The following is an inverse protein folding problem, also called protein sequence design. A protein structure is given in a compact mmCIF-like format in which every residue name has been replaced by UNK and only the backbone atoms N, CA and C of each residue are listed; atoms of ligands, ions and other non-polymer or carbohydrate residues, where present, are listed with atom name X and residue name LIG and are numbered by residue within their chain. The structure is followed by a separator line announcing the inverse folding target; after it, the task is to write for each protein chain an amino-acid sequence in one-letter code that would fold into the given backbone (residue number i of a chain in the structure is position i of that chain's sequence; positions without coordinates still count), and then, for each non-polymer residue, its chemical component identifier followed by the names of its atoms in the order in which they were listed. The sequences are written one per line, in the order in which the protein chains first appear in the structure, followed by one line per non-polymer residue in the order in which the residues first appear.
data_IF_450032698617
#
_entry.id   IF_450032698617
#
_cell.length_a   1.000
_cell.length_b   1.000
_cell.length_c   1.000
_cell.angle_alpha   90.00
_cell.angle_beta   90.00
_cell.angle_gamma   90.00
#
_symmetry.space_group_name_H-M   'P 1'
#
loop_
_entity.id
_entity.type
_entity.pdbx_description
1 polymer ?
#
# COMPACT_ATOMS: atom_id res chain seq x y z
N UNK A 1 14.60 1.70 -15.61
CA UNK A 1 13.53 2.37 -15.00
C UNK A 1 13.22 2.23 -14.07
N UNK A 2 13.42 3.02 -13.15
CA UNK A 2 13.11 2.57 -11.16
C UNK A 2 10.88 2.41 -11.61
N UNK A 3 10.76 1.03 -11.05
CA UNK A 3 9.35 0.74 -11.39
C UNK A 3 8.63 1.71 -10.81
N UNK A 4 7.52 1.86 -12.10
CA UNK A 4 6.00 2.75 -11.15
C UNK A 4 5.83 2.54 -10.03
N UNK A 5 6.23 3.11 -8.60
CA UNK A 5 5.73 2.70 -7.23
C UNK A 5 4.18 2.00 -6.60
N UNK A 6 3.31 2.34 -7.54
CA UNK A 6 2.03 1.88 -7.57
C UNK A 6 1.85 0.61 -8.28
N UNK A 7 2.98 0.37 -9.21
CA UNK A 7 2.77 -1.10 -10.10
C UNK A 7 3.46 -2.01 -9.01
N UNK A 8 4.87 -1.39 -7.98
CA UNK A 8 4.78 -2.52 -7.54
C UNK A 8 3.55 -2.41 -5.92
N UNK A 9 3.54 -1.63 -5.71
CA UNK A 9 2.08 -1.89 -4.72
C UNK A 9 1.04 -2.55 -5.03
N UNK A 10 0.41 -2.55 -6.20
CA UNK A 10 -0.47 -3.07 -7.10
C UNK A 10 0.08 -4.90 -6.93
N UNK A 11 1.19 -5.48 -7.27
CA UNK A 11 2.09 -6.48 -7.95
C UNK A 11 2.09 -7.09 -6.08
N UNK A 12 2.14 -6.69 -5.34
CA UNK A 12 2.07 -6.86 -3.91
C UNK A 12 1.12 -7.12 -3.13
N UNK A 13 -0.28 -6.28 -3.23
CA UNK A 13 -1.26 -6.32 -3.40
C UNK A 13 -2.14 -7.77 -4.16
N UNK A 14 -1.68 -8.09 -4.91
CA UNK A 14 -2.24 -9.15 -6.35
C UNK A 14 -1.60 -10.64 -5.56
N UNK A 15 -0.04 -10.60 -5.17
CA UNK A 15 0.10 -11.54 -4.09
C UNK A 15 -0.06 -12.10 -2.95
N UNK A 16 -1.07 -11.32 -2.32
CA UNK A 16 -2.02 -11.31 -0.99
C UNK A 16 -1.47 -10.49 0.05
N UNK A 17 0.18 -10.45 -0.43
CA UNK A 17 0.52 -9.45 0.68
C UNK A 17 -0.21 -7.96 1.64
N UNK A 18 -0.37 -8.08 2.87
CA UNK A 18 -0.84 -6.44 3.24
C UNK A 18 0.04 -4.87 3.33
N UNK A 19 -0.30 -4.49 2.68
CA UNK A 19 0.41 -2.92 2.86
C UNK A 19 -0.56 -2.36 3.97
N UNK A 20 0.35 -1.31 4.57
CA UNK A 20 0.08 0.16 5.33
C UNK A 20 0.81 0.83 5.57
N UNK A 21 0.40 2.47 5.11
CA UNK A 21 1.25 3.26 5.53
C UNK A 21 1.21 3.61 6.75
N UNK A 22 2.62 3.68 6.96
CA UNK A 22 3.53 3.66 8.28
C UNK A 22 4.07 5.52 8.10
N UNK A 23 4.02 5.67 7.28
CA UNK A 23 4.26 7.38 7.55
C UNK A 23 3.61 8.00 6.37
N UNK A 24 3.63 9.16 6.42
CA UNK A 24 2.52 10.30 5.85
C UNK A 24 3.48 11.70 5.92
N UNK A 25 4.05 11.99 4.79
CA UNK A 25 4.65 13.37 4.92
C UNK A 25 3.75 14.20 3.50
N UNK A 26 4.06 15.45 3.57
CA UNK A 26 3.12 16.82 2.74
C UNK A 26 3.81 15.89 1.34
N UNK A 27 4.82 15.54 1.08
CA UNK A 27 4.97 15.42 -0.41
C UNK A 27 5.50 13.51 -0.50
N UNK A 28 5.37 13.23 0.34
CA UNK A 28 6.03 11.78 0.30
C UNK A 28 5.14 10.64 1.20
N UNK A 29 5.10 9.75 1.14
CA UNK A 29 4.59 8.45 1.75
C UNK A 29 5.48 7.46 1.98
N UNK A 30 5.52 6.65 2.94
CA UNK A 30 5.92 4.97 3.37
C UNK A 30 5.21 4.35 3.34
N UNK A 31 5.43 3.00 3.11
CA UNK A 31 4.68 1.77 3.16
C UNK A 31 5.39 0.74 3.27
N UNK A 32 4.56 0.09 4.30
CA UNK A 32 5.48 -1.42 4.99
C UNK A 32 4.55 -2.43 4.61
N UNK A 33 5.40 -3.27 3.58
CA UNK A 33 4.51 -4.50 3.00
C UNK A 33 4.50 -5.75 4.38
N UNK A 34 3.45 -6.36 4.48
CA UNK A 34 3.61 -7.08 5.94
C UNK A 34 2.98 -8.91 5.11
N UNK A 35 3.09 -9.81 5.78
CA UNK A 35 2.74 -11.43 4.80
C UNK A 35 1.30 -11.11 4.86
N UNK A 36 0.94 -12.00 4.26
CA UNK A 36 -0.78 -12.23 4.74
C UNK A 36 -1.77 -12.48 5.88
N UNK A 37 -0.58 -12.97 7.18
CA UNK A 37 -0.73 -13.07 8.29
C UNK A 37 -0.35 -11.97 9.44
N UNK A 38 0.03 -10.60 8.85
CA UNK A 38 0.22 -9.32 9.58
C UNK A 38 1.05 -9.43 10.59
N UNK A 39 2.43 -10.30 10.75
CA UNK A 39 3.18 -10.08 11.57
C UNK A 39 4.63 -9.58 11.20
N UNK A 40 5.33 -10.05 10.17
CA UNK A 40 6.73 -9.22 10.18
C UNK A 40 6.54 -8.03 8.93
N UNK A 41 7.97 -7.20 9.18
CA UNK A 41 8.19 -6.08 8.09
C UNK A 41 8.65 -7.07 7.22
N UNK A 42 8.28 -7.42 5.91
CA UNK A 42 8.29 -8.06 4.82
C UNK A 42 9.16 -7.03 3.65
N UNK A 43 8.95 -5.70 3.37
CA UNK A 43 9.11 -4.88 3.06
C UNK A 43 9.21 -3.31 3.08
N UNK A 44 10.08 -2.43 2.61
CA UNK A 44 9.33 -1.37 2.40
C UNK A 44 9.28 -0.20 1.28
N UNK A 45 8.24 0.42 1.34
CA UNK A 45 8.57 1.53 -0.27
C UNK A 45 8.01 2.93 0.55
N UNK A 46 8.82 3.35 0.42
CA UNK A 46 8.97 5.48 0.58
C UNK A 46 8.94 5.72 -1.17
N UNK A 47 8.18 6.51 -1.25
CA UNK A 47 7.98 7.30 -2.35
C UNK A 47 7.30 8.87 -2.65
N UNK A 48 7.61 9.63 -3.28
CA UNK A 48 6.97 11.17 -3.41
C UNK A 48 6.39 11.11 -4.58
N UNK A 49 6.06 9.64 -5.46
CA UNK A 49 5.37 10.02 -6.53
C UNK A 49 4.10 10.34 -6.54
N UNK A 50 3.63 11.50 -7.47
CA UNK A 50 2.05 11.91 -6.92
C UNK A 50 1.38 11.01 -7.13
N UNK A 51 1.04 9.86 -8.09
CA UNK A 51 0.64 9.23 -8.53
C UNK A 51 0.17 7.60 -7.30
N UNK A 52 1.42 7.66 -6.91
CA UNK A 52 1.15 6.97 -5.55
C UNK A 52 0.34 7.64 -4.40
N UNK A 53 0.71 8.87 -4.19
CA UNK A 53 0.09 9.64 -3.11
C UNK A 53 -1.25 9.82 -3.10
N UNK A 54 -1.55 9.61 -4.63
CA UNK A 54 -2.98 9.43 -4.97
C UNK A 54 -3.61 8.29 -5.01
N UNK A 55 -2.70 7.00 -5.31
CA UNK A 55 -3.38 6.04 -5.14
C UNK A 55 -3.84 5.86 -3.54
N UNK A 56 -3.10 6.23 -2.80
CA UNK A 56 -3.69 5.84 -1.32
C UNK A 56 -3.76 7.01 -0.65
N UNK A 57 -4.72 8.01 -1.09
CA UNK A 57 -5.19 9.41 -0.79
C UNK A 57 -6.71 8.41 -0.19
N UNK A 58 -7.16 8.61 1.21
CA UNK A 58 -7.92 8.04 1.49
C UNK A 58 -7.84 6.54 2.12
N UNK A 59 -6.55 5.93 1.88
CA UNK A 59 -6.65 4.57 2.64
C UNK A 59 -5.14 4.53 3.39
N UNK A 60 -5.11 3.75 4.44
CA UNK A 60 -3.99 3.78 5.21
C UNK A 60 -3.86 1.99 5.45
N UNK A 61 -4.22 1.24 4.59
CA UNK A 61 -3.87 0.02 4.17
C UNK A 61 -4.53 -0.87 3.21
N UNK A 62 -4.33 -1.90 2.65
CA UNK A 62 -5.06 -2.75 1.84
C UNK A 62 -6.01 -2.90 2.21
N UNK A 63 -6.50 -3.58 3.36
CA UNK A 63 -7.74 -3.49 3.91
C UNK A 63 -9.11 -3.22 4.12
N UNK A 64 -7.97 -1.39 4.29
CA UNK A 64 -9.39 -0.20 3.92
C UNK A 64 -10.17 -0.21 2.73
N UNK A 65 -9.19 -0.60 1.46
CA UNK A 65 -10.13 -0.90 0.10
C UNK A 65 -11.06 -2.36 0.56
N UNK A 66 -11.18 -3.10 1.44
CA UNK A 66 -11.76 -4.42 1.27
C UNK A 66 -13.03 -3.95 2.08
N UNK A 67 -12.91 -2.85 3.40
CA UNK A 67 -13.73 -2.37 3.80
C UNK A 67 -15.19 -1.21 2.97
N UNK A 68 -14.52 -0.62 2.34
CA UNK A 68 -15.54 -0.15 0.83
C UNK A 68 -16.06 -0.83 -0.04
N UNK A 69 -15.32 -2.19 0.11
CA UNK A 69 -16.01 -3.11 -1.06
C UNK A 69 -17.28 -3.66 -0.76
N UNK A 70 -18.40 -3.36 -1.38
CA UNK A 70 -19.78 -3.71 -1.26
C UNK A 70 -19.82 -5.34 -0.98
N UNK A 71 -19.74 -5.72 0.29
CA UNK A 71 -19.78 -7.41 1.14
C UNK A 71 -19.02 -8.38 0.41
N UNK A 72 -18.03 -8.74 0.64
CA UNK A 72 -17.34 -10.15 1.12
C UNK A 72 -18.49 -10.85 1.63
N UNK A 73 -19.71 -11.45 0.97
CA UNK A 73 -20.38 -12.85 1.83
C UNK A 73 -19.65 -14.07 1.18
#
# INVERSE_FOLDING_TARGET
MPDDPVAVLRRWHDSGAIWRVTARRSDSVTITFYPCTGGEELDRLTSSDPALLRYVAGRDSSEDADRDAPGRR
#
